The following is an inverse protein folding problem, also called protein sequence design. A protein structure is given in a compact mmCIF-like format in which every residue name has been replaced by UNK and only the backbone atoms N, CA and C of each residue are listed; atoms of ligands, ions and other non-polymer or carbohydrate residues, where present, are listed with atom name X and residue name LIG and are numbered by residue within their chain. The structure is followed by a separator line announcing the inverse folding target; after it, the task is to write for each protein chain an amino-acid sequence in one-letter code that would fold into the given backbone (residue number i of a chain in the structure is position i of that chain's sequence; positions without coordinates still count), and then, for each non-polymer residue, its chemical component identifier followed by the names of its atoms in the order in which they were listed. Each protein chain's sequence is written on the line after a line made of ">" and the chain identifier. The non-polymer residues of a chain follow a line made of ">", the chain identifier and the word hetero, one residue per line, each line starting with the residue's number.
data_IF_617522882004
#
_entry.id   IF_617522882004
#
_cell.length_a   1.000
_cell.length_b   1.000
_cell.length_c   1.000
_cell.angle_alpha   90.00
_cell.angle_beta   90.00
_cell.angle_gamma   90.00
#
_symmetry.space_group_name_H-M   'P 1'
#
loop_
_entity.id
_entity.type
_entity.pdbx_description
1 polymer ?
#
# COMPACT_ATOMS: atom_id res chain seq x y z
N UNK A 1 -34.74 -148.19 25.76
CA UNK A 1 -34.85 -148.35 27.25
C UNK A 1 -36.02 -148.38 27.97
N UNK A 2 -36.32 -150.04 27.23
CA UNK A 2 -37.36 -150.91 27.53
C UNK A 2 -36.53 -152.23 28.59
N UNK A 3 -37.35 -152.97 29.03
CA UNK A 3 -37.05 -154.43 29.80
C UNK A 3 -36.00 -154.52 31.28
N UNK A 4 -35.72 -152.84 31.34
CA UNK A 4 -35.08 -153.27 33.07
C UNK A 4 -35.90 -153.21 34.02
N UNK A 5 -37.08 -152.62 33.66
CA UNK A 5 -38.37 -152.16 34.85
C UNK A 5 -39.18 -153.21 34.53
N UNK A 6 -38.91 -154.35 34.04
CA UNK A 6 -40.19 -155.37 33.45
C UNK A 6 -39.40 -156.48 34.05
N UNK A 7 -38.02 -156.66 33.92
CA UNK A 7 -37.37 -157.70 35.09
C UNK A 7 -37.87 -157.41 36.29
N UNK A 8 -37.60 -156.67 37.41
CA UNK A 8 -38.11 -155.75 38.25
C UNK A 8 -39.30 -156.49 38.65
N UNK A 9 -40.58 -156.02 37.42
CA UNK A 9 -42.09 -156.13 37.86
C UNK A 9 -42.19 -157.78 37.70
N UNK A 10 -41.37 -158.91 37.04
CA UNK A 10 -41.49 -159.85 36.82
C UNK A 10 -40.59 -160.83 38.40
N UNK A 11 -40.01 -160.36 38.89
CA UNK A 11 -39.69 -160.93 40.18
C UNK A 11 -40.37 -160.72 41.13
N UNK A 12 -41.01 -159.44 40.92
CA UNK A 12 -42.36 -158.85 42.06
C UNK A 12 -43.56 -159.72 42.11
N UNK A 13 -43.84 -160.61 40.80
CA UNK A 13 -44.57 -161.18 40.83
C UNK A 13 -44.65 -163.08 40.76
N UNK A 14 -43.42 -163.21 40.27
CA UNK A 14 -42.85 -164.09 40.85
C UNK A 14 -42.87 -164.48 42.23
N UNK A 15 -42.49 -163.93 43.04
CA UNK A 15 -42.25 -163.86 44.86
C UNK A 15 -43.56 -163.86 45.48
N UNK A 16 -44.53 -163.48 44.80
CA UNK A 16 -46.48 -163.50 45.42
C UNK A 16 -46.75 -164.44 45.05
N UNK A 17 -46.57 -165.54 43.95
CA UNK A 17 -46.87 -167.15 43.90
C UNK A 17 -46.32 -168.17 44.33
N UNK A 18 -45.10 -167.71 44.84
CA UNK A 18 -44.65 -169.49 45.55
C UNK A 18 -45.34 -169.46 46.91
N UNK A 19 -45.98 -170.94 46.48
CA UNK A 19 -46.32 -171.96 47.92
C UNK A 19 -45.67 -172.01 48.79
N UNK A 20 -45.64 -172.72 49.91
CA UNK A 20 -44.79 -172.91 50.98
C UNK A 20 -44.43 -174.05 50.99
N UNK A 21 -43.92 -175.43 50.09
CA UNK A 21 -42.77 -175.88 49.39
C UNK A 21 -42.75 -175.39 48.35
N UNK A 22 -42.41 -174.32 47.68
CA UNK A 22 -41.77 -173.33 46.58
C UNK A 22 -40.44 -173.08 47.36
N UNK A 23 -41.54 -172.34 48.25
CA UNK A 23 -40.57 -171.68 49.53
C UNK A 23 -38.83 -172.54 49.98
N UNK A 24 -39.49 -173.17 49.92
CA UNK A 24 -38.27 -174.64 51.09
C UNK A 24 -37.30 -175.05 49.86
N UNK A 25 -38.01 -175.69 48.28
CA UNK A 25 -37.11 -176.28 47.72
C UNK A 25 -36.64 -175.57 46.54
N UNK A 26 -37.26 -174.13 45.85
CA UNK A 26 -36.83 -173.59 44.50
C UNK A 26 -36.15 -172.11 44.80
N UNK A 27 -34.96 -172.08 46.14
CA UNK A 27 -34.14 -171.09 46.53
C UNK A 27 -33.21 -170.41 45.60
N UNK A 28 -32.49 -171.73 44.80
CA UNK A 28 -31.53 -171.68 43.65
C UNK A 28 -32.15 -170.21 42.31
N UNK A 29 -33.17 -170.69 41.81
CA UNK A 29 -33.91 -169.63 41.36
C UNK A 29 -34.20 -168.34 41.75
N UNK A 30 -35.13 -167.98 42.39
CA UNK A 30 -34.71 -166.63 43.20
C UNK A 30 -33.41 -166.02 43.55
N UNK A 31 -32.68 -166.45 43.90
CA UNK A 31 -31.50 -165.81 44.21
C UNK A 31 -30.53 -165.28 42.83
N UNK A 32 -31.14 -166.25 41.58
CA UNK A 32 -30.45 -165.92 40.34
C UNK A 32 -31.14 -164.71 39.86
N UNK A 33 -32.86 -164.66 39.86
CA UNK A 33 -33.30 -163.08 39.90
C UNK A 33 -33.21 -161.83 40.66
N UNK A 34 -32.68 -162.38 41.52
CA UNK A 34 -32.34 -161.39 42.59
C UNK A 34 -31.19 -160.29 42.25
N UNK A 35 -29.90 -161.45 41.43
CA UNK A 35 -29.05 -161.23 40.94
C UNK A 35 -29.22 -160.64 39.78
N UNK A 36 -30.21 -160.68 38.73
CA UNK A 36 -29.92 -160.15 37.68
C UNK A 36 -30.88 -158.93 37.73
N UNK A 37 -31.63 -159.01 38.23
CA UNK A 37 -32.49 -157.22 39.10
C UNK A 37 -31.51 -156.57 39.90
N UNK A 38 -30.86 -156.69 40.48
CA UNK A 38 -30.05 -156.09 41.18
C UNK A 38 -28.30 -155.41 40.11
N UNK A 39 -28.30 -156.14 39.19
CA UNK A 39 -27.37 -155.90 38.19
C UNK A 39 -27.81 -154.86 36.98
N UNK A 40 -29.12 -154.91 36.95
CA UNK A 40 -29.99 -153.74 36.16
C UNK A 40 -30.05 -152.46 36.62
N UNK A 41 -30.75 -152.41 38.29
CA UNK A 41 -31.19 -151.53 38.61
C UNK A 41 -29.40 -150.92 39.03
N UNK A 42 -28.47 -151.08 39.12
CA UNK A 42 -27.26 -150.75 39.15
C UNK A 42 -27.11 -150.01 37.61
N UNK A 43 -27.33 -150.20 36.82
CA UNK A 43 -27.46 -149.89 35.63
C UNK A 43 -28.26 -148.54 35.50
N UNK A 44 -29.50 -149.01 35.84
CA UNK A 44 -30.44 -147.90 35.60
C UNK A 44 -29.94 -146.38 36.37
N UNK A 45 -29.00 -146.88 37.62
CA UNK A 45 -28.66 -145.56 38.94
C UNK A 45 -27.57 -145.30 38.01
N UNK A 46 -26.54 -146.14 37.36
CA UNK A 46 -25.34 -145.24 36.51
C UNK A 46 -25.72 -144.49 35.26
N UNK A 47 -26.97 -144.96 34.64
CA UNK A 47 -27.71 -143.99 33.37
C UNK A 47 -28.15 -142.66 34.07
N UNK A 48 -28.75 -142.70 35.34
CA UNK A 48 -29.34 -141.46 36.07
C UNK A 48 -28.37 -140.70 36.46
N UNK A 49 -27.01 -140.61 36.62
CA UNK A 49 -26.04 -140.17 37.25
C UNK A 49 -25.17 -139.70 35.94
N UNK A 50 -25.52 -140.33 34.36
CA UNK A 50 -24.77 -139.79 33.17
C UNK A 50 -25.89 -138.80 32.79
N UNK A 51 -27.15 -138.49 33.02
CA UNK A 51 -28.03 -138.01 32.86
C UNK A 51 -28.71 -136.60 33.33
N UNK A 52 -27.97 -136.79 35.13
CA UNK A 52 -27.34 -135.67 35.80
C UNK A 52 -26.55 -134.83 35.24
N UNK A 53 -25.60 -135.47 34.82
CA UNK A 53 -24.47 -135.08 34.33
C UNK A 53 -24.42 -134.15 33.14
N UNK A 54 -24.81 -134.97 32.21
CA UNK A 54 -25.27 -134.22 31.15
C UNK A 54 -25.96 -132.65 30.89
N UNK A 55 -27.65 -132.79 32.17
CA UNK A 55 -27.75 -131.83 32.33
C UNK A 55 -27.28 -130.50 33.46
N UNK A 56 -26.52 -131.08 33.54
CA UNK A 56 -25.49 -130.02 34.05
C UNK A 56 -24.71 -129.46 33.78
N UNK A 57 -24.47 -130.21 32.71
CA UNK A 57 -23.15 -129.50 31.50
C UNK A 57 -24.12 -128.49 30.49
N UNK A 58 -25.59 -128.66 30.33
CA UNK A 58 -26.19 -128.49 29.77
C UNK A 58 -26.13 -127.06 30.09
N UNK A 59 -26.61 -127.17 32.18
CA UNK A 59 -26.94 -125.67 32.24
C UNK A 59 -26.06 -124.63 32.20
N UNK A 60 -24.82 -125.07 32.89
CA UNK A 60 -23.51 -124.62 32.25
C UNK A 60 -23.47 -123.85 31.25
N UNK A 61 -23.94 -124.39 30.01
CA UNK A 61 -23.86 -124.02 28.70
C UNK A 61 -24.85 -122.60 28.32
N UNK A 62 -26.48 -122.89 29.15
CA UNK A 62 -27.11 -121.83 28.82
C UNK A 62 -26.87 -120.84 29.69
N UNK A 63 -26.15 -120.92 30.85
CA UNK A 63 -25.66 -119.82 31.84
C UNK A 63 -24.83 -118.85 31.32
N UNK A 64 -23.87 -119.23 30.23
CA UNK A 64 -23.01 -118.83 29.37
C UNK A 64 -23.00 -117.73 28.61
N UNK A 65 -23.94 -118.75 28.21
CA UNK A 65 -25.10 -118.10 26.48
C UNK A 65 -25.92 -117.13 27.01
N UNK A 66 -26.56 -117.03 28.08
CA UNK A 66 -26.83 -115.48 28.97
C UNK A 66 -26.31 -114.41 29.31
N UNK A 67 -24.91 -114.70 29.79
CA UNK A 67 -23.89 -113.79 30.18
C UNK A 67 -23.67 -113.35 28.52
N UNK A 68 -23.05 -113.79 27.36
CA UNK A 68 -22.75 -113.42 26.45
C UNK A 68 -24.01 -112.79 25.41
N UNK A 69 -25.45 -113.11 25.95
CA UNK A 69 -26.81 -112.27 25.27
C UNK A 69 -26.42 -111.24 26.30
N UNK A 70 -25.98 -111.36 27.37
CA UNK A 70 -26.38 -110.02 28.33
C UNK A 70 -25.32 -108.85 27.84
N UNK A 71 -23.73 -109.24 27.60
CA UNK A 71 -22.86 -108.37 27.34
C UNK A 71 -22.81 -107.68 25.98
N UNK A 72 -23.03 -108.83 25.12
CA UNK A 72 -24.00 -108.21 23.35
C UNK A 72 -25.04 -107.14 23.86
N UNK A 73 -26.13 -106.97 24.06
CA UNK A 73 -26.68 -106.58 24.57
C UNK A 73 -26.20 -104.86 24.97
N UNK A 74 -25.32 -104.76 26.04
CA UNK A 74 -24.68 -103.64 26.53
C UNK A 74 -24.16 -103.26 25.28
N UNK A 75 -23.06 -104.12 24.69
CA UNK A 75 -22.57 -103.22 23.40
C UNK A 75 -23.33 -103.00 22.52
N UNK A 76 -24.69 -103.36 21.81
CA UNK A 76 -25.70 -102.70 21.14
C UNK A 76 -26.18 -101.48 21.68
N UNK A 77 -26.22 -101.13 22.87
CA UNK A 77 -26.84 -100.14 23.64
C UNK A 77 -25.76 -99.20 23.48
N UNK A 78 -24.51 -99.43 23.95
CA UNK A 78 -23.36 -98.57 23.48
C UNK A 78 -23.17 -97.75 22.27
N UNK A 79 -22.76 -98.84 21.39
CA UNK A 79 -23.26 -98.51 20.11
C UNK A 79 -24.27 -97.84 19.56
N UNK A 80 -25.27 -97.73 19.84
CA UNK A 80 -26.59 -96.94 19.64
C UNK A 80 -26.52 -95.71 19.87
N UNK A 81 -25.99 -95.56 21.00
CA UNK A 81 -25.58 -94.23 22.30
C UNK A 81 -24.37 -93.69 21.05
N UNK A 82 -23.40 -93.83 20.66
CA UNK A 82 -21.79 -93.47 20.11
C UNK A 82 -23.21 -93.16 18.30
N UNK A 83 -23.76 -94.02 18.13
CA UNK A 83 -24.72 -93.59 16.70
C UNK A 83 -25.30 -92.39 16.80
N UNK A 84 -26.14 -92.18 17.53
CA UNK A 84 -26.96 -91.05 17.89
C UNK A 84 -26.17 -89.89 18.34
N UNK A 85 -24.66 -89.89 18.90
CA UNK A 85 -24.21 -88.55 19.14
C UNK A 85 -22.85 -88.24 17.56
N UNK A 86 -22.79 -89.53 17.18
CA UNK A 86 -22.35 -88.74 15.51
C UNK A 86 -23.38 -88.16 14.81
N UNK A 87 -24.32 -88.72 15.05
CA UNK A 87 -25.62 -88.19 13.92
C UNK A 87 -25.45 -86.47 14.37
N UNK A 88 -26.14 -86.81 16.00
CA UNK A 88 -26.28 -84.96 16.22
C UNK A 88 -24.79 -84.11 16.12
N UNK A 89 -23.61 -84.48 16.14
CA UNK A 89 -22.40 -83.85 15.46
C UNK A 89 -22.30 -83.84 14.39
N UNK A 90 -22.58 -84.90 13.50
CA UNK A 90 -22.66 -84.69 12.08
C UNK A 90 -23.95 -83.37 11.59
N UNK A 91 -25.02 -83.10 12.31
CA UNK A 91 -26.40 -82.20 12.20
C UNK A 91 -25.89 -80.80 12.40
N UNK A 92 -24.95 -81.28 13.58
CA UNK A 92 -24.29 -79.55 14.59
C UNK A 92 -22.94 -78.76 12.87
N UNK A 93 -22.32 -80.12 12.81
CA UNK A 93 -21.23 -79.88 12.03
C UNK A 93 -22.05 -79.36 10.46
N UNK A 94 -22.78 -79.90 9.92
CA UNK A 94 -23.56 -79.53 8.80
C UNK A 94 -24.55 -78.01 8.55
N UNK A 95 -24.45 -77.59 10.13
CA UNK A 95 -25.27 -76.27 10.38
C UNK A 95 -24.38 -75.38 10.29
N UNK A 96 -23.30 -75.80 10.97
CA UNK A 96 -21.59 -74.80 11.37
C UNK A 96 -21.38 -74.52 9.39
N UNK A 97 -21.54 -75.89 8.64
CA UNK A 97 -20.75 -75.48 7.12
C UNK A 97 -21.83 -74.52 6.45
N UNK A 98 -22.92 -74.51 6.82
CA UNK A 98 -23.97 -74.12 6.00
C UNK A 98 -23.82 -72.02 6.18
N UNK A 99 -23.81 -71.79 7.84
CA UNK A 99 -23.49 -70.63 8.23
C UNK A 99 -22.30 -70.03 8.16
N UNK A 100 -21.26 -70.95 7.82
CA UNK A 100 -19.51 -70.49 7.09
C UNK A 100 -19.88 -70.20 5.86
N UNK A 101 -20.42 -70.53 5.02
CA UNK A 101 -21.15 -70.70 3.72
C UNK A 101 -21.83 -69.21 3.43
N UNK A 102 -22.53 -69.19 4.01
CA UNK A 102 -23.37 -68.10 3.89
C UNK A 102 -22.42 -66.52 4.49
N UNK A 103 -21.85 -66.63 5.32
CA UNK A 103 -20.96 -65.42 5.69
C UNK A 103 -19.94 -65.28 4.76
N UNK A 104 -19.20 -66.33 4.42
CA UNK A 104 -18.59 -66.36 2.89
C UNK A 104 -19.20 -65.37 1.77
N UNK A 105 -20.47 -66.04 1.47
CA UNK A 105 -20.99 -65.19 0.65
C UNK A 105 -21.54 -64.04 0.83
N UNK A 106 -22.02 -63.41 2.08
CA UNK A 106 -21.93 -62.03 2.21
C UNK A 106 -21.02 -61.70 1.83
N UNK A 107 -19.77 -61.86 2.42
CA UNK A 107 -18.77 -60.71 3.16
C UNK A 107 -17.42 -60.51 1.06
N UNK A 108 -17.82 -61.52 0.54
CA UNK A 108 -17.21 -61.96 -0.78
C UNK A 108 -18.10 -60.90 -1.96
N UNK A 109 -19.50 -60.26 -1.35
CA UNK A 109 -20.43 -59.39 -1.91
C UNK A 109 -19.91 -58.04 -1.83
N UNK A 110 -19.95 -57.93 0.10
CA UNK A 110 -19.77 -56.68 0.58
C UNK A 110 -18.17 -56.32 -0.17
N UNK A 111 -17.16 -57.40 -0.71
CA UNK A 111 -15.58 -56.84 -1.06
C UNK A 111 -16.05 -56.32 -2.59
N UNK A 112 -16.91 -57.16 -3.30
CA UNK A 112 -17.32 -56.42 -4.71
C UNK A 112 -17.50 -55.31 -4.74
N UNK A 113 -18.97 -54.73 -4.02
CA UNK A 113 -19.17 -53.71 -3.45
C UNK A 113 -18.35 -52.47 -3.31
N UNK A 114 -17.45 -52.99 -2.31
CA UNK A 114 -16.18 -51.79 -1.45
C UNK A 114 -15.05 -51.83 -2.67
N UNK A 115 -14.82 -52.45 -3.48
CA UNK A 115 -14.32 -52.60 -4.59
C UNK A 115 -14.42 -51.84 -5.73
N UNK A 116 -16.00 -52.10 -6.37
CA UNK A 116 -16.57 -50.85 -7.33
C UNK A 116 -16.80 -49.57 -6.59
N UNK A 117 -16.82 -49.30 -5.47
CA UNK A 117 -16.74 -48.01 -4.63
C UNK A 117 -15.53 -46.79 -4.42
N UNK A 118 -14.34 -48.17 -4.46
CA UNK A 118 -13.29 -48.00 -4.56
C UNK A 118 -13.15 -47.12 -5.77
N UNK A 119 -13.12 -47.86 -6.66
CA UNK A 119 -12.73 -47.68 -8.13
C UNK A 119 -13.65 -46.26 -8.54
N UNK A 120 -14.94 -46.49 -8.35
CA UNK A 120 -15.69 -45.07 -8.62
C UNK A 120 -14.99 -43.78 -7.56
N UNK A 121 -14.17 -43.95 -6.62
CA UNK A 121 -13.98 -43.15 -5.99
C UNK A 121 -12.81 -42.19 -6.81
N UNK A 122 -11.46 -43.25 -6.51
CA UNK A 122 -10.75 -42.73 -7.60
C UNK A 122 -10.29 -42.23 -8.77
N UNK A 123 -11.90 -42.74 -9.45
CA UNK A 123 -11.77 -42.33 -10.94
C UNK A 123 -12.18 -40.46 -10.65
N UNK A 124 -13.37 -40.63 -9.86
CA UNK A 124 -13.98 -39.12 -9.17
C UNK A 124 -12.46 -37.99 -8.95
N UNK A 125 -11.81 -38.71 -8.11
CA UNK A 125 -10.73 -38.38 -7.85
C UNK A 125 -9.58 -37.43 -8.67
N UNK A 126 -9.36 -38.51 -9.65
CA UNK A 126 -8.71 -38.47 -10.57
C UNK A 126 -9.52 -37.12 -11.97
N UNK A 127 -10.90 -37.47 -11.94
CA UNK A 127 -11.53 -36.30 -13.06
C UNK A 127 -11.35 -34.52 -12.33
N UNK A 128 -11.38 -34.47 -10.52
CA UNK A 128 -11.59 -33.79 -9.87
C UNK A 128 -10.05 -32.77 -10.17
N UNK A 129 -9.08 -33.30 -10.06
CA UNK A 129 -7.54 -33.50 -9.77
C UNK A 129 -7.63 -33.45 -11.59
N UNK A 130 -7.79 -33.05 -12.88
CA UNK A 130 -7.60 -33.04 -13.91
C UNK A 130 -8.36 -31.53 -14.32
N UNK A 131 -9.51 -31.80 -13.64
CA UNK A 131 -10.38 -30.45 -13.61
C UNK A 131 -10.03 -29.17 -13.20
N UNK A 132 -9.54 -29.55 -11.63
CA UNK A 132 -8.28 -28.35 -11.01
C UNK A 132 -6.94 -28.21 -11.79
N UNK A 133 -6.43 -28.84 -11.94
CA UNK A 133 -5.29 -28.83 -12.60
C UNK A 133 -5.59 -27.72 -14.14
N UNK A 134 -6.80 -27.98 -14.63
CA UNK A 134 -6.66 -27.14 -15.87
C UNK A 134 -7.18 -26.00 -15.72
N UNK A 135 -8.36 -25.58 -14.32
CA UNK A 135 -8.68 -24.52 -14.22
C UNK A 135 -7.13 -23.50 -13.71
N UNK A 136 -6.51 -24.34 -13.13
CA UNK A 136 -5.23 -23.50 -12.66
C UNK A 136 -4.49 -23.72 -13.65
N UNK A 137 -4.41 -23.92 -14.98
CA UNK A 137 -3.28 -23.87 -16.70
C UNK A 137 -4.37 -22.23 -16.43
N UNK A 138 -5.61 -22.59 -16.61
CA UNK A 138 -6.15 -21.35 -17.23
C UNK A 138 -5.93 -20.06 -16.15
N UNK A 139 -5.83 -19.76 -15.45
CA UNK A 139 -5.66 -18.89 -14.00
C UNK A 139 -4.71 -18.31 -14.08
N UNK A 140 -3.37 -19.18 -14.31
CA UNK A 140 -1.88 -18.76 -14.55
C UNK A 140 -1.80 -17.92 -16.08
N UNK A 141 -2.48 -18.65 -16.97
CA UNK A 141 -2.34 -17.91 -18.69
C UNK A 141 -3.36 -16.70 -18.32
N UNK A 142 -4.51 -16.30 -17.14
CA UNK A 142 -5.04 -14.98 -17.22
C UNK A 142 -4.27 -14.22 -16.30
N UNK A 143 -3.89 -14.69 -15.33
CA UNK A 143 -2.82 -13.65 -14.92
C UNK A 143 -1.49 -13.41 -15.42
N UNK A 144 -1.22 -14.06 -16.12
CA UNK A 144 0.02 -13.74 -17.13
C UNK A 144 -0.21 -12.71 -18.11
N UNK A 145 -1.60 -12.97 -18.86
CA UNK A 145 -1.93 -11.53 -19.41
C UNK A 145 -2.33 -10.44 -18.91
N UNK A 146 -3.28 -10.77 -17.83
CA UNK A 146 -3.50 -9.30 -17.15
C UNK A 146 -1.92 -8.45 -16.35
N UNK A 147 -0.78 -9.11 -16.24
CA UNK A 147 0.40 -8.51 -15.67
C UNK A 147 0.95 -8.28 -17.09
N UNK A 148 1.30 -8.40 -18.64
CA UNK A 148 1.62 -8.10 -19.71
C UNK A 148 1.01 -6.94 -19.95
N UNK A 149 -0.34 -7.11 -20.29
CA UNK A 149 -1.25 -5.75 -20.38
C UNK A 149 -0.90 -4.91 -19.91
N UNK A 150 -1.08 -4.99 -18.39
CA UNK A 150 -0.72 -3.35 -17.22
C UNK A 150 0.74 -3.19 -17.70
N UNK A 151 1.68 -4.11 -18.03
CA UNK A 151 2.92 -3.63 -18.16
C UNK A 151 3.46 -2.77 -19.84
N UNK A 152 2.32 -3.07 -20.62
CA UNK A 152 1.96 -2.57 -21.58
C UNK A 152 1.99 -1.59 -21.69
N UNK A 153 0.34 -1.11 -20.66
CA UNK A 153 -0.20 0.57 -20.62
C UNK A 153 0.92 1.23 -20.12
N UNK A 154 1.19 0.46 -18.91
CA UNK A 154 2.47 1.70 -18.40
C UNK A 154 3.31 2.14 -19.48
N UNK A 155 4.13 0.98 -19.92
CA UNK A 155 5.11 1.42 -21.16
C UNK A 155 4.43 2.19 -21.67
N UNK A 156 3.29 2.11 -22.47
CA UNK A 156 2.49 3.21 -23.46
C UNK A 156 2.64 4.58 -22.99
N UNK A 157 2.24 4.72 -21.75
CA UNK A 157 1.84 5.85 -20.69
C UNK A 157 2.91 6.73 -20.91
N UNK A 158 4.17 5.76 -19.84
CA UNK A 158 5.62 7.00 -20.30
C UNK A 158 6.05 7.08 -21.23
N UNK A 159 5.83 6.52 -22.01
CA UNK A 159 6.25 6.62 -23.61
C UNK A 159 5.18 7.83 -24.62
N UNK A 160 3.94 7.76 -23.84
CA UNK A 160 3.55 9.30 -24.18
C UNK A 160 3.94 10.27 -23.30
N UNK A 161 4.25 10.22 -22.45
CA UNK A 161 4.78 11.19 -21.86
C UNK A 161 6.01 12.23 -21.51
N UNK A 162 6.84 11.14 -22.31
CA UNK A 162 8.30 11.24 -22.39
C UNK A 162 8.40 12.04 -24.02
N UNK A 163 7.39 11.29 -24.84
CA UNK A 163 7.05 12.19 -26.06
C UNK A 163 6.86 13.56 -26.34
N UNK A 164 5.48 13.89 -25.33
CA UNK A 164 5.01 15.09 -24.96
C UNK A 164 5.82 15.97 -24.34
N UNK A 165 7.09 15.42 -23.37
CA UNK A 165 8.10 16.04 -22.91
C UNK A 165 9.03 16.41 -23.76
N UNK A 166 9.50 15.78 -24.67
CA UNK A 166 10.65 15.70 -25.51
C UNK A 166 9.56 16.63 -26.56
N UNK A 167 8.53 16.89 -27.19
CA UNK A 167 8.10 17.85 -27.98
C UNK A 167 7.65 19.37 -27.61
N UNK A 168 7.91 19.33 -26.08
CA UNK A 168 7.86 20.49 -25.57
C UNK A 168 9.43 21.29 -25.28
N UNK A 169 10.15 19.96 -25.29
CA UNK A 169 11.70 20.37 -25.34
C UNK A 169 11.75 20.91 -26.62
N UNK A 170 11.63 20.35 -27.30
CA UNK A 170 11.75 20.89 -29.26
C UNK A 170 11.32 22.43 -29.61
N UNK A 171 9.69 22.25 -28.57
CA UNK A 171 9.05 23.41 -29.14
C UNK A 171 9.78 24.56 -28.63
N UNK A 172 10.19 24.73 -27.56
CA UNK A 172 11.13 25.44 -27.05
C UNK A 172 12.32 26.10 -27.47
N UNK A 173 13.00 24.59 -27.55
CA UNK A 173 14.10 25.29 -28.11
C UNK A 173 14.47 25.57 -29.51
N UNK A 174 13.01 25.11 -30.42
CA UNK A 174 13.19 25.83 -31.50
C UNK A 174 12.82 26.98 -31.69
N UNK A 175 12.11 27.47 -30.43
CA UNK A 175 11.46 28.85 -30.38
C UNK A 175 12.62 30.38 -29.92
N UNK A 176 13.54 29.32 -29.11
CA UNK A 176 14.68 30.10 -28.47
C UNK A 176 15.63 30.31 -29.65
N UNK A 177 16.03 29.23 -30.39
CA UNK A 177 16.69 29.53 -31.43
C UNK A 177 16.40 31.04 -32.26
N UNK A 178 14.85 30.21 -33.28
CA UNK A 178 14.74 31.08 -33.97
C UNK A 178 14.77 32.81 -33.65
N UNK A 179 14.26 33.15 -32.05
CA UNK A 179 14.16 34.46 -31.75
C UNK A 179 15.69 34.69 -31.53
N UNK A 180 16.39 33.94 -31.12
CA UNK A 180 18.24 34.01 -31.53
C UNK A 180 18.42 34.08 -32.68
N UNK A 181 18.62 34.13 -33.72
CA UNK A 181 18.66 33.77 -35.19
C UNK A 181 18.09 35.17 -35.86
N UNK A 182 16.98 35.57 -35.56
CA UNK A 182 16.37 37.28 -36.16
C UNK A 182 16.88 37.94 -35.62
N UNK A 183 17.16 38.02 -33.95
CA UNK A 183 18.01 39.22 -33.77
C UNK A 183 19.28 39.40 -34.15
N UNK A 184 19.78 38.13 -34.06
CA UNK A 184 21.42 38.13 -35.49
C UNK A 184 21.08 38.94 -36.25
N UNK A 185 20.19 38.61 -37.28
CA UNK A 185 19.91 39.21 -38.54
C UNK A 185 19.88 40.76 -38.59
N UNK A 186 18.60 40.86 -37.61
CA UNK A 186 18.40 42.37 -37.25
C UNK A 186 19.39 43.14 -37.01
N UNK A 187 20.04 43.00 -35.90
CA UNK A 187 21.33 42.96 -35.44
C UNK A 187 22.70 43.69 -36.54
N UNK A 188 22.77 42.37 -37.35
CA UNK A 188 23.73 42.61 -38.63
C UNK A 188 23.40 43.49 -39.94
N UNK A 189 22.11 43.92 -39.75
CA UNK A 189 21.70 44.32 -41.27
C UNK A 189 20.88 46.17 -40.73
N UNK A 190 21.29 45.82 -39.02
CA UNK A 190 20.80 47.76 -38.46
C UNK A 190 22.24 47.54 -37.80
N UNK A 191 23.41 47.20 -37.87
CA UNK A 191 24.45 47.64 -37.54
C UNK A 191 24.48 47.81 -35.78
N UNK A 192 23.48 46.84 -35.32
CA UNK A 192 23.76 47.20 -33.50
C UNK A 192 25.19 46.00 -33.15
N UNK A 193 25.82 45.48 -32.16
CA UNK A 193 26.55 44.99 -31.70
C UNK A 193 25.34 43.72 -31.11
N UNK A 194 25.32 42.66 -31.78
CA UNK A 194 24.84 41.37 -30.53
C UNK A 194 26.40 40.66 -29.51
N UNK A 195 26.11 40.48 -28.39
CA UNK A 195 27.01 39.97 -27.53
C UNK A 195 26.40 38.73 -27.00
N UNK A 196 27.04 37.85 -27.72
CA UNK A 196 26.92 36.33 -27.40
C UNK A 196 27.52 35.88 -25.80
N UNK A 197 28.38 36.18 -25.13
CA UNK A 197 28.84 36.30 -23.49
C UNK A 197 29.08 37.59 -23.27
N UNK A 198 28.21 37.60 -22.30
CA UNK A 198 27.99 38.88 -21.31
C UNK A 198 28.97 38.62 -20.32
N UNK A 199 29.72 39.88 -19.92
CA UNK A 199 30.15 39.85 -18.69
C UNK A 199 29.63 40.32 -17.36
N UNK A 200 29.10 40.09 -17.22
CA UNK A 200 27.57 40.06 -15.92
C UNK A 200 27.38 38.84 -15.33
N UNK A 201 27.16 38.85 -14.00
CA UNK A 201 25.95 37.30 -13.67
C UNK A 201 24.84 37.47 -14.17
N UNK A 202 25.04 36.01 -15.28
CA UNK A 202 23.38 35.99 -15.81
C UNK A 202 23.68 35.12 -17.05
N UNK A 203 23.18 34.66 -17.31
CA UNK A 203 22.81 33.88 -19.06
C UNK A 203 22.05 34.21 -19.15
N UNK A 204 21.35 35.65 -20.03
CA UNK A 204 20.41 35.97 -20.77
C UNK A 204 20.28 34.95 -22.13
N UNK A 205 18.88 34.91 -22.35
CA UNK A 205 19.13 34.01 -23.98
C UNK A 205 19.89 35.45 -24.87
N UNK A 206 19.39 36.32 -24.82
CA UNK A 206 19.97 37.03 -26.19
C UNK A 206 20.56 38.77 -25.39
N UNK A 207 21.62 38.81 -26.30
CA UNK A 207 21.82 40.46 -25.49
C UNK A 207 22.29 41.09 -26.24
N UNK A 208 22.11 42.72 -26.57
CA UNK A 208 22.07 43.89 -26.74
C UNK A 208 23.07 44.57 -26.48
N UNK A 209 24.81 45.25 -27.48
CA UNK A 209 25.65 46.34 -26.76
C UNK A 209 24.71 48.05 -27.74
N UNK A 210 24.14 48.39 -27.07
CA UNK A 210 23.59 49.89 -27.42
C UNK A 210 24.32 51.15 -26.58
N UNK A 211 24.99 51.93 -26.82
CA UNK A 211 25.26 53.00 -26.08
C UNK A 211 26.14 52.66 -24.65
N UNK A 212 26.91 51.69 -24.79
CA UNK A 212 27.65 50.91 -23.87
C UNK A 212 26.86 50.43 -22.68
N UNK A 213 25.39 50.50 -22.97
CA UNK A 213 24.53 49.27 -21.90
C UNK A 213 23.78 48.34 -22.67
N UNK A 214 23.67 47.21 -21.69
CA UNK A 214 23.36 46.19 -22.24
C UNK A 214 22.16 45.92 -21.99
N UNK A 215 21.45 45.43 -22.99
CA UNK A 215 20.03 45.38 -23.27
C UNK A 215 19.58 43.72 -23.35
N UNK A 216 18.74 43.18 -22.50
CA UNK A 216 18.40 42.39 -22.36
C UNK A 216 17.05 41.46 -23.27
N UNK A 217 17.11 40.35 -23.87
CA UNK A 217 16.15 40.01 -25.05
C UNK A 217 15.91 38.69 -24.30
N UNK A 218 15.07 38.17 -23.55
CA UNK A 218 15.02 36.83 -22.84
C UNK A 218 13.40 36.18 -23.58
N UNK A 219 13.99 34.77 -24.15
CA UNK A 219 13.11 34.37 -24.72
C UNK A 219 11.80 33.53 -24.12
N UNK A 220 10.63 33.17 -24.01
CA UNK A 220 9.45 32.92 -23.18
C UNK A 220 8.64 32.26 -23.91
N UNK A 221 8.63 30.61 -24.05
CA UNK A 221 7.65 30.00 -24.84
C UNK A 221 6.77 29.15 -23.64
N UNK A 222 5.38 29.24 -23.71
CA UNK A 222 4.27 28.21 -23.44
C UNK A 222 4.95 26.63 -23.13
N UNK A 223 4.86 26.18 -21.93
CA UNK A 223 5.39 24.24 -22.23
C UNK A 223 4.27 24.06 -22.30
N UNK A 224 2.95 24.04 -23.13
CA UNK A 224 1.99 23.29 -23.01
C UNK A 224 0.94 23.72 -24.29
N UNK A 225 0.08 23.58 -24.86
CA UNK A 225 -0.93 24.05 -25.55
C UNK A 225 -2.20 24.80 -24.59
N UNK A 226 -1.99 24.54 -23.32
CA UNK A 226 -3.46 24.79 -22.55
C UNK A 226 -2.63 26.59 -22.34
N UNK A 227 -2.75 27.26 -22.30
CA UNK A 227 -2.80 28.87 -22.56
C UNK A 227 -2.99 29.62 -21.28
N UNK A 228 -3.39 28.97 -20.42
CA UNK A 228 -4.15 29.63 -19.64
C UNK A 228 -3.16 29.61 -18.34
N UNK A 229 -2.01 29.10 -17.92
CA UNK A 229 -1.17 29.31 -17.45
C UNK A 229 -0.09 30.48 -17.59
N UNK A 230 -0.11 30.92 -18.74
CA UNK A 230 1.00 31.90 -19.47
C UNK A 230 1.08 33.26 -18.94
N UNK A 231 0.33 33.66 -18.60
CA UNK A 231 0.30 35.14 -18.09
C UNK A 231 0.84 35.40 -16.16
N UNK A 232 0.18 34.27 -15.81
CA UNK A 232 1.17 33.91 -14.45
C UNK A 232 2.27 33.45 -14.59
N UNK A 233 2.85 32.86 -15.60
CA UNK A 233 4.37 32.10 -15.82
C UNK A 233 5.09 33.70 -16.04
N UNK A 234 4.81 34.34 -16.86
CA UNK A 234 5.17 35.92 -17.65
C UNK A 234 5.82 36.89 -16.12
N UNK A 235 4.70 36.61 -15.78
CA UNK A 235 4.89 37.86 -14.51
C UNK A 235 5.85 37.20 -13.67
N UNK A 236 5.86 35.64 -13.16
CA UNK A 236 6.77 35.19 -12.03
C UNK A 236 8.34 35.54 -12.58
N UNK A 237 8.12 35.42 -14.10
CA UNK A 237 9.51 35.28 -15.13
C UNK A 237 10.14 37.14 -15.04
N UNK A 238 8.98 38.23 -14.81
CA UNK A 238 9.48 39.42 -14.82
C UNK A 238 9.66 39.71 -13.51
N UNK A 239 9.22 39.16 -12.40
CA UNK A 239 10.49 39.40 -11.18
C UNK A 239 11.64 38.43 -10.80
N UNK A 240 11.83 37.67 -11.89
CA UNK A 240 13.16 36.97 -11.46
C UNK A 240 14.54 37.58 -12.70
N UNK A 241 13.95 38.45 -13.00
CA UNK A 241 14.33 39.45 -14.31
C UNK A 241 15.42 40.49 -13.28
N UNK A 242 14.82 40.56 -12.25
CA UNK A 242 16.05 41.13 -11.31
C UNK A 242 17.93 40.87 -10.85
N UNK A 243 17.68 39.64 -11.49
CA UNK A 243 19.39 39.34 -11.68
C UNK A 243 20.16 39.83 -12.51
N UNK A 244 19.65 40.41 -13.37
CA UNK A 244 20.22 41.24 -14.53
C UNK A 244 20.26 42.84 -14.52
N UNK A 245 19.41 43.20 -14.01
CA UNK A 245 19.30 44.61 -13.61
C UNK A 245 19.89 45.40 -12.46
N UNK A 246 20.64 44.53 -11.49
CA UNK A 246 21.26 44.78 -10.50
C UNK A 246 22.90 45.08 -10.91
N UNK A 247 23.11 44.43 -12.32
CA UNK A 247 24.71 44.99 -12.47
C UNK A 247 24.72 45.86 -13.62
N UNK A 248 25.72 46.58 -13.48
CA UNK A 248 26.24 47.95 -13.63
C UNK A 248 26.50 47.61 -15.45
N UNK A 249 25.94 48.85 -16.20
CA UNK A 249 25.41 49.03 -17.82
C UNK A 249 24.59 47.68 -18.17
N UNK A 250 23.58 47.55 -17.49
CA UNK A 250 22.65 46.90 -17.91
C UNK A 250 21.29 47.88 -17.61
N UNK A 251 20.75 48.11 -19.00
CA UNK A 251 19.59 48.85 -19.05
C UNK A 251 18.30 48.69 -18.42
N UNK A 252 17.32 49.61 -17.70
CA UNK A 252 16.55 48.82 -16.89
C UNK A 252 15.59 48.28 -17.34
N UNK A 253 15.45 48.18 -18.59
CA UNK A 253 14.10 47.98 -19.40
C UNK A 253 14.80 46.55 -20.17
N UNK A 254 13.80 45.50 -19.69
CA UNK A 254 14.04 44.03 -20.18
C UNK A 254 12.98 43.78 -21.07
N UNK A 255 13.20 42.95 -21.91
CA UNK A 255 12.35 42.62 -23.11
C UNK A 255 12.11 40.96 -23.10
N UNK A 256 10.62 40.74 -22.73
CA UNK A 256 10.20 39.41 -22.65
C UNK A 256 9.77 38.96 -23.93
N UNK A 257 10.38 38.06 -24.67
CA UNK A 257 10.22 37.42 -26.20
C UNK A 257 9.21 36.14 -26.33
N UNK A 258 8.05 36.64 -26.31
CA UNK A 258 7.11 35.81 -26.78
C UNK A 258 6.66 34.74 -28.05
N UNK A 259 6.10 34.04 -28.71
CA UNK A 259 5.57 33.38 -29.78
C UNK A 259 4.11 34.58 -29.87
N UNK A 260 3.88 34.85 -31.32
CA UNK A 260 2.73 35.73 -31.77
C UNK A 260 1.68 35.24 -31.56
N UNK A 261 1.13 33.20 -31.30
CA UNK A 261 -0.11 32.81 -30.93
C UNK A 261 -0.39 32.98 -29.72
N UNK A 262 0.84 33.82 -28.92
CA UNK A 262 0.54 33.58 -27.18
C UNK A 262 -0.67 35.41 -26.73
N UNK A 263 -0.22 35.82 -27.74
CA UNK A 263 -0.92 37.29 -27.60
C UNK A 263 -2.30 37.51 -27.05
N UNK A 264 -2.84 36.63 -27.68
CA UNK A 264 -4.18 36.82 -27.08
C UNK A 264 -4.59 36.48 -25.95
N UNK A 265 -3.86 35.40 -25.52
CA UNK A 265 -4.45 35.54 -23.51
C UNK A 265 -3.70 35.81 -22.71
N UNK A 266 -2.64 36.85 -23.21
CA UNK A 266 -1.85 37.78 -22.32
C UNK A 266 -2.91 39.52 -22.94
N UNK A 267 -2.92 39.83 -21.06
CA UNK A 267 -3.88 40.80 -21.01
C UNK A 267 -2.38 41.88 -20.45
N UNK A 268 -1.83 41.82 -19.81
CA UNK A 268 -0.75 42.98 -19.46
C UNK A 268 0.80 42.24 -20.23
N UNK A 269 1.14 43.71 -21.16
CA UNK A 269 2.12 43.77 -22.26
C UNK A 269 3.54 44.30 -21.40
N UNK A 270 3.07 45.08 -20.17
CA UNK A 270 4.28 46.36 -19.35
C UNK A 270 3.88 45.55 -18.03
N UNK A 271 5.20 45.24 -17.38
CA UNK A 271 5.55 45.00 -15.95
C UNK A 271 6.09 46.09 -15.15
N UNK A 272 5.70 47.17 -14.31
CA UNK A 272 6.65 48.51 -14.10
C UNK A 272 6.86 47.92 -12.71
N UNK A 273 8.25 47.46 -12.21
CA UNK A 273 8.63 47.12 -10.78
C UNK A 273 9.51 48.48 -10.51
N UNK A 274 9.91 48.37 -9.15
CA UNK A 274 10.30 49.36 -8.63
C UNK A 274 12.04 50.13 -9.29
N UNK A 275 12.12 49.22 -9.63
CA UNK A 275 14.15 49.57 -10.20
C UNK A 275 14.22 49.53 -11.54
N UNK A 276 12.99 48.96 -12.57
CA UNK A 276 12.89 48.17 -13.50
C UNK A 276 11.60 47.91 -14.31
N UNK A 277 11.76 48.08 -15.66
CA UNK A 277 10.42 48.00 -16.49
C UNK A 277 10.71 46.43 -17.24
N UNK A 278 9.65 45.90 -17.03
CA UNK A 278 9.78 44.77 -17.94
C UNK A 278 9.13 44.70 -19.36
N UNK A 279 9.20 44.66 -20.12
CA UNK A 279 7.73 44.47 -21.68
C UNK A 279 7.80 43.39 -22.29
N UNK A 280 6.72 42.69 -22.22
CA UNK A 280 6.37 41.61 -23.33
C UNK A 280 6.15 42.19 -24.47
N UNK A 281 7.02 40.98 -25.12
CA UNK A 281 6.83 42.02 -26.67
C UNK A 281 6.83 40.27 -27.89
N UNK A 282 6.01 40.07 -29.04
CA UNK A 282 6.43 39.68 -29.73
C UNK A 282 7.60 39.35 -30.77
N UNK A 283 8.09 37.79 -31.60
CA UNK A 283 8.71 38.21 -32.66
C UNK A 283 8.82 38.77 -33.66
N UNK A 284 7.40 39.15 -33.70
CA UNK A 284 7.55 40.43 -34.53
C UNK A 284 8.01 41.56 -34.77
N UNK A 285 7.76 41.91 -33.45
CA UNK A 285 8.03 43.43 -32.67
C UNK A 285 9.91 43.65 -32.37
N UNK A 286 10.00 42.66 -32.59
CA UNK A 286 11.76 42.50 -32.28
C UNK A 286 12.34 43.95 -32.98
N UNK A 287 12.19 43.76 -34.39
CA UNK A 287 12.41 44.72 -35.35
C UNK A 287 12.55 46.08 -34.99
N UNK A 288 11.28 46.45 -34.97
CA UNK A 288 10.79 48.21 -34.97
C UNK A 288 11.72 47.90 -33.28
N UNK A 289 11.56 47.16 -32.37
CA UNK A 289 12.01 47.77 -30.88
C UNK A 289 13.14 48.02 -30.86
N UNK A 290 14.18 47.25 -31.79
CA UNK A 290 15.56 47.53 -31.57
C UNK A 290 15.58 48.53 -32.45
N UNK A 291 15.27 48.99 -33.54
CA UNK A 291 15.36 50.24 -34.31
C UNK A 291 14.75 51.37 -33.28
N UNK A 292 13.90 51.12 -32.79
CA UNK A 292 13.65 52.29 -31.96
C UNK A 292 14.38 52.60 -30.73
N UNK A 293 15.24 51.55 -30.00
CA UNK A 293 16.61 51.30 -29.00
C UNK A 293 17.29 51.99 -29.40
N UNK A 294 17.84 51.86 -30.74
CA UNK A 294 18.99 52.48 -31.79
C UNK A 294 18.39 54.20 -31.92
N UNK A 295 17.31 54.86 -32.28
CA UNK A 295 17.06 55.38 -32.67
C UNK A 295 17.31 56.42 -31.05
N UNK A 296 16.96 55.93 -30.20
CA UNK A 296 16.49 56.51 -28.28
C UNK A 296 18.39 56.53 -28.59
N UNK A 297 19.11 56.30 -29.09
CA UNK A 297 20.86 56.61 -28.84
C UNK A 297 21.00 57.76 -29.56
N UNK A 298 20.69 58.10 -30.69
CA UNK A 298 20.33 59.17 -31.65
C UNK A 298 19.64 60.57 -31.07
N UNK A 299 18.91 60.35 -30.20
CA UNK A 299 18.29 61.03 -29.33
C UNK A 299 18.95 61.79 -27.99
N UNK A 300 19.61 60.64 -27.45
CA UNK A 300 20.43 60.67 -26.03
C UNK A 300 21.38 61.84 -26.83
N UNK A 301 21.97 61.75 -27.83
CA UNK A 301 22.52 63.18 -27.86
C UNK A 301 21.25 64.36 -27.73
N UNK A 302 21.68 65.15 -26.39
CA UNK A 302 22.06 66.28 -26.03
C UNK A 302 21.82 67.43 -27.01
N UNK A 303 22.10 67.31 -27.66
CA UNK A 303 22.12 68.47 -29.14
C UNK A 303 20.59 68.48 -29.82
N UNK A 304 19.45 68.10 -29.52
CA UNK A 304 18.29 68.45 -29.69
C UNK A 304 17.38 68.89 -28.54
N UNK A 305 17.58 68.74 -27.59
CA UNK A 305 17.20 69.43 -26.34
C UNK A 305 17.41 71.31 -26.86
N UNK A 306 16.51 71.94 -27.16
CA UNK A 306 16.70 73.65 -27.37
C UNK A 306 17.63 73.70 -25.79
N UNK A 307 18.86 75.13 -25.68
CA UNK A 307 19.44 75.47 -24.94
C UNK A 307 18.88 76.25 -24.07
N UNK A 308 17.19 76.55 -23.88
CA UNK A 308 16.28 77.15 -23.21
C UNK A 308 15.69 75.44 -21.93
N UNK A 309 15.63 74.61 -22.78
CA UNK A 309 14.89 73.77 -22.44
C UNK A 309 15.70 72.99 -21.22
N UNK A 310 17.61 73.15 -21.86
CA UNK A 310 18.36 72.23 -20.58
C UNK A 310 19.00 73.78 -19.59
N UNK A 311 18.60 74.76 -19.85
CA UNK A 311 18.25 76.01 -18.80
C UNK A 311 17.69 75.35 -17.85
N UNK A 312 15.88 75.26 -18.29
CA UNK A 312 15.17 75.29 -17.33
C UNK A 312 15.11 74.33 -16.37
N UNK A 313 15.82 72.80 -17.12
CA UNK A 313 15.79 71.79 -15.75
C UNK A 313 17.03 72.12 -14.64
N UNK A 314 17.90 72.24 -15.58
CA UNK A 314 19.11 72.72 -14.59
C UNK A 314 18.57 73.80 -14.12
N UNK A 315 18.05 74.45 -14.27
CA UNK A 315 17.16 75.58 -13.10
C UNK A 315 16.29 75.02 -11.76
N UNK A 316 15.39 74.15 -12.59
CA UNK A 316 14.66 73.53 -11.80
C UNK A 316 15.52 72.57 -10.56
N UNK A 317 16.36 71.09 -10.89
CA UNK A 317 16.72 70.82 -10.37
C UNK A 317 18.11 71.45 -9.50
N UNK A 318 18.61 72.63 -9.82
CA UNK A 318 19.19 73.75 -8.98
C UNK A 318 18.50 74.58 -7.64
N UNK A 319 17.43 74.91 -8.04
CA UNK A 319 16.55 74.81 -7.00
C UNK A 319 16.11 73.68 -6.51
N UNK A 320 15.72 72.78 -6.71
CA UNK A 320 15.51 71.92 -6.06
C UNK A 320 16.38 70.94 -5.28
N UNK A 321 18.33 70.98 -5.56
CA UNK A 321 18.90 70.47 -4.56
C UNK A 321 19.25 71.53 -3.93
N UNK A 322 18.90 72.66 -3.66
CA UNK A 322 19.57 74.22 -2.93
C UNK A 322 18.55 74.19 -1.94
N UNK A 323 17.38 74.09 -2.09
CA UNK A 323 15.98 73.91 -1.01
C UNK A 323 16.17 72.43 0.03
N UNK A 324 16.76 71.56 -0.85
CA UNK A 324 17.18 70.16 -0.41
C UNK A 324 17.96 70.43 0.55
N UNK A 325 19.37 70.74 0.35
CA UNK A 325 20.50 70.81 1.35
C UNK A 325 20.13 71.89 2.43
N UNK A 326 19.75 73.25 2.06
CA UNK A 326 19.06 74.27 3.27
C UNK A 326 18.14 73.48 4.29
N UNK A 327 16.94 72.69 3.70
CA UNK A 327 16.44 72.05 4.49
C UNK A 327 17.03 71.00 5.91
N UNK A 328 18.20 70.03 4.66
CA UNK A 328 18.77 69.09 5.91
C UNK A 328 19.83 70.07 6.66
N UNK A 329 20.35 71.36 6.68
CA UNK A 329 21.12 71.93 7.69
C UNK A 329 20.22 72.53 8.29
N UNK A 330 19.00 72.82 7.96
CA UNK A 330 18.17 73.16 9.36
C UNK A 330 17.48 72.50 10.36
N UNK A 331 17.39 71.10 9.89
CA UNK A 331 16.79 70.06 10.50
C UNK A 331 18.14 69.45 11.25
N UNK A 332 19.61 69.37 10.27
CA UNK A 332 20.38 69.18 11.47
C UNK A 332 21.55 70.27 12.46
N UNK A 333 20.71 71.67 12.06
CA UNK A 333 20.92 72.51 13.25
C UNK A 333 19.88 72.58 14.42
N UNK A 334 18.41 72.31 14.15
CA UNK A 334 17.78 71.98 15.39
C UNK A 334 17.91 70.63 15.96
N UNK A 335 18.34 69.69 15.62
CA UNK A 335 18.79 68.35 15.88
C UNK A 335 20.15 68.19 17.18
N UNK A 336 21.22 69.25 16.33
CA UNK A 336 22.10 69.64 17.77
C UNK A 336 21.57 70.55 18.77
N UNK A 337 20.75 71.34 18.66
CA UNK A 337 19.81 72.02 19.50
C UNK A 337 19.06 71.31 20.48
N UNK A 338 17.86 70.49 19.91
CA UNK A 338 17.11 69.31 20.50
C UNK A 338 18.29 68.27 21.79
N UNK A 339 19.63 67.89 21.30
CA UNK A 339 20.15 66.99 21.71
C UNK A 339 20.94 68.06 23.31
N UNK A 340 21.53 69.43 22.72
CA UNK A 340 22.25 70.18 23.89
C UNK A 340 20.57 70.18 24.77
N UNK A 341 19.54 70.66 24.35
CA UNK A 341 18.67 70.88 25.59
C UNK A 341 18.58 69.44 26.21
N UNK A 342 17.88 68.39 25.42
CA UNK A 342 18.05 67.07 26.16
C UNK A 342 19.43 66.98 27.08
N UNK A 343 20.59 66.75 26.58
CA UNK A 343 21.45 66.85 27.66
C UNK A 343 21.63 67.63 28.80
N UNK A 344 21.57 68.73 28.41
CA UNK A 344 20.76 69.97 29.86
C UNK A 344 19.88 70.05 30.53
N UNK A 345 18.82 69.54 30.27
CA UNK A 345 17.65 68.92 30.78
C UNK A 345 17.92 67.68 31.76
N UNK A 346 18.66 66.69 31.14
CA UNK A 346 19.29 65.53 32.34
C UNK A 346 20.34 65.68 33.20
N UNK A 347 20.85 66.93 32.90
CA UNK A 347 21.85 67.30 33.92
C UNK A 347 21.64 68.33 35.22
N UNK A 348 20.70 69.02 35.01
CA UNK A 348 20.16 70.37 35.60
C UNK A 348 18.87 69.92 36.27
N UNK A 349 17.91 68.53 36.30
CA UNK A 349 17.30 67.98 36.54
C UNK A 349 17.45 67.22 37.62
N UNK A 350 16.72 67.27 39.07
CA UNK A 350 16.89 66.53 40.50
C UNK A 350 16.16 65.34 39.84
N UNK A 351 16.62 63.74 40.57
CA UNK A 351 16.87 62.48 40.35
C UNK A 351 15.23 62.85 40.43
N UNK A 352 14.22 62.66 41.54
CA UNK A 352 12.82 62.24 41.38
C UNK A 352 12.04 62.51 40.33
N UNK A 353 12.46 64.30 39.47
CA UNK A 353 11.24 64.82 38.54
C UNK A 353 12.02 63.74 37.57
N UNK A 354 13.70 63.58 37.75
CA UNK A 354 13.95 62.74 36.14
C UNK A 354 13.38 61.42 35.94
N UNK A 355 13.46 60.56 37.08
CA UNK A 355 12.54 59.27 37.00
C UNK A 355 10.95 59.68 36.32
N UNK A 356 10.32 60.76 36.77
CA UNK A 356 8.62 60.61 36.32
C UNK A 356 8.96 61.10 34.49
N UNK A 357 9.75 61.99 34.52
CA UNK A 357 10.12 62.24 33.05
C UNK A 357 10.14 60.77 31.81
N UNK A 358 10.96 60.11 32.61
CA UNK A 358 11.23 58.56 32.05
C UNK A 358 10.30 57.97 32.12
N UNK A 359 9.11 58.07 32.69
CA UNK A 359 7.83 57.29 32.82
C UNK A 359 7.07 57.94 31.77
N UNK A 360 7.00 58.98 31.53
CA UNK A 360 5.58 59.54 30.78
C UNK A 360 6.67 59.60 29.13
N UNK A 361 7.97 59.72 28.98
CA UNK A 361 8.72 59.15 27.91
C UNK A 361 8.44 58.01 27.76
N UNK A 362 8.46 56.80 28.49
CA UNK A 362 7.80 55.37 28.00
C UNK A 362 6.76 55.47 27.82
N UNK A 363 5.73 56.02 27.98
CA UNK A 363 4.31 56.37 28.11
C UNK A 363 3.32 56.52 26.65
N UNK A 364 4.87 57.80 26.30
CA UNK A 364 4.04 58.36 24.77
C UNK A 364 4.74 57.66 23.84
N UNK A 365 3.81 57.70 22.74
CA UNK A 365 4.23 57.14 21.71
C UNK A 365 4.52 57.85 20.19
N UNK A 366 5.33 58.66 19.86
CA UNK A 366 5.38 59.14 18.43
C UNK A 366 5.76 57.96 17.25
N UNK A 367 4.27 57.79 16.38
CA UNK A 367 4.78 57.31 14.90
C UNK A 367 4.76 58.53 13.71
N UNK A 368 6.20 58.57 13.40
CA UNK A 368 5.70 59.10 12.21
C UNK A 368 5.25 58.50 11.02
N UNK A 369 5.07 59.31 9.81
CA UNK A 369 4.21 58.50 8.90
C UNK A 369 5.02 57.59 8.19
N UNK A 370 4.75 56.28 7.80
CA UNK A 370 5.57 54.81 7.46
C UNK A 370 4.83 55.49 5.63
N UNK A 371 5.51 55.46 5.09
CA UNK A 371 5.54 55.22 3.79
C UNK A 371 5.42 53.96 3.25
N UNK A 372 4.49 53.61 2.86
CA UNK A 372 3.81 52.10 2.30
C UNK A 372 3.87 52.03 0.58
N UNK A 373 5.02 50.80 0.25
CA UNK A 373 5.14 51.10 -1.35
C UNK A 373 3.51 50.77 -1.80
N UNK A 374 3.59 51.46 -3.55
CA UNK A 374 2.25 52.25 -4.19
C UNK A 374 1.29 53.12 -3.53
N UNK A 375 1.31 53.43 -2.31
CA UNK A 375 1.02 54.80 -2.52
C UNK A 375 1.30 55.98 -2.44
N UNK A 376 0.62 56.34 -3.70
CA UNK A 376 1.03 58.10 -4.11
C UNK A 376 0.19 58.75 -3.37
N UNK A 377 1.44 59.45 -2.73
CA UNK A 377 1.13 60.80 -1.94
C UNK A 377 0.59 62.06 -2.84
N UNK A 378 -0.79 62.27 -2.58
CA UNK A 378 -1.32 62.95 -3.42
C UNK A 378 -1.14 64.54 -3.06
N UNK A 379 -0.56 65.58 -4.16
CA UNK A 379 -0.28 66.87 -3.93
C UNK A 379 -2.10 67.52 -3.43
N UNK A 380 -3.39 66.88 -3.54
CA UNK A 380 -4.10 66.96 -3.07
C UNK A 380 -4.38 67.08 -0.99
N UNK A 381 -3.98 65.70 -1.14
CA UNK A 381 -3.74 65.60 0.42
C UNK A 381 -2.61 66.37 1.04
N UNK A 382 -1.14 66.52 0.56
CA UNK A 382 -0.64 67.56 1.10
C UNK A 382 -1.02 68.91 1.27
N UNK A 383 -2.13 69.64 0.20
CA UNK A 383 -2.30 70.47 0.55
C UNK A 383 -3.90 70.88 1.58
N UNK A 384 -4.43 70.24 1.40
CA UNK A 384 -4.91 69.84 2.77
C UNK A 384 -4.72 69.63 3.83
N UNK A 385 -3.62 68.41 4.32
CA UNK A 385 -2.69 68.69 5.49
C UNK A 385 -1.95 70.01 5.65
N UNK A 386 -1.12 70.56 4.74
CA UNK A 386 -0.72 72.16 4.91
C UNK A 386 -1.97 73.33 5.49
N UNK A 387 -3.09 72.94 4.71
CA UNK A 387 -4.35 73.98 5.21
C UNK A 387 -4.35 73.35 6.46
N UNK A 388 -4.55 72.15 7.38
CA UNK A 388 -5.12 71.74 8.45
C UNK A 388 -4.09 72.25 9.18
N UNK A 389 -2.77 71.97 9.16
CA UNK A 389 -1.61 72.77 10.16
C UNK A 389 -2.16 73.96 10.05
N UNK A 390 -1.75 75.04 8.74
CA UNK A 390 -2.15 76.31 8.92
C UNK A 390 -3.31 76.91 9.68
N UNK A 391 -4.59 76.01 10.05
CA UNK A 391 -5.34 76.43 10.71
C UNK A 391 -5.17 76.22 11.94
N UNK A 392 -4.51 74.84 12.45
CA UNK A 392 -4.05 74.58 13.79
C UNK A 392 -3.23 75.62 14.48
N UNK A 393 -2.24 76.06 13.55
CA UNK A 393 -1.13 76.99 14.11
C UNK A 393 -2.08 78.38 14.12
N UNK A 394 -2.61 78.75 13.41
CA UNK A 394 -3.29 80.69 13.30
C UNK A 394 -4.38 80.07 15.34
N UNK A 395 -5.03 78.85 15.21
CA UNK A 395 -5.85 78.48 16.36
C UNK A 395 -4.98 78.47 17.60
N UNK A 396 -3.61 77.96 17.49
CA UNK A 396 -2.39 77.97 18.81
C UNK A 396 -1.97 79.52 18.86
N UNK A 397 -2.26 80.78 17.58
CA UNK A 397 -1.61 81.79 18.10
C UNK A 397 -0.86 82.17 17.43
N UNK A 398 -0.08 81.02 16.37
CA UNK A 398 1.23 80.94 15.54
C UNK A 398 0.71 81.89 14.49
N UNK A 399 1.09 82.90 14.18
CA UNK A 399 1.37 83.93 12.91
C UNK A 399 2.00 83.18 12.09
N UNK A 400 1.41 82.07 10.76
CA UNK A 400 2.00 81.76 9.97
C UNK A 400 1.94 82.38 8.65
N UNK A 401 1.75 83.47 8.81
CA UNK A 401 1.73 84.48 7.02
C UNK A 401 2.92 84.25 6.89
N UNK A 402 3.18 83.92 5.51
CA UNK A 402 4.88 84.35 5.01
C UNK A 402 5.25 85.79 4.61
N UNK A 403 4.32 86.53 4.04
CA UNK A 403 4.12 87.96 4.21
C UNK A 403 4.41 88.46 5.24
N UNK A 404 3.85 88.03 6.50
CA UNK A 404 4.51 88.45 8.15
C UNK A 404 5.48 88.27 8.14
N UNK A 405 6.03 87.44 7.88
CA UNK A 405 7.37 86.79 8.20
C UNK A 405 9.22 87.39 7.68
N UNK A 406 8.59 87.17 6.30
CA UNK A 406 9.05 88.27 5.72
C UNK A 406 9.68 89.38 5.96
N UNK A 407 8.16 90.51 6.06
CA UNK A 407 8.32 91.53 6.35
C UNK A 407 9.24 92.04 8.09
N UNK A 408 9.03 90.98 9.01
CA UNK A 408 9.12 90.62 10.09
C UNK A 408 10.81 90.11 10.55
N UNK A 409 11.06 89.18 9.11
CA UNK A 409 12.47 89.32 9.53
C UNK A 409 13.40 90.55 8.59
N UNK A 410 12.78 91.39 7.24
CA UNK A 410 13.23 91.88 6.97
C UNK A 410 13.57 93.45 7.85
N UNK A 411 13.04 93.54 9.18
CA UNK A 411 13.13 94.51 10.05
C UNK A 411 14.13 94.07 11.44
N UNK A 412 14.80 93.28 11.23
CA UNK A 412 16.06 92.74 12.25
C UNK A 412 17.04 93.36 12.00
N UNK A 413 17.67 94.19 12.68
CA UNK A 413 19.04 94.78 12.59
C UNK A 413 20.64 94.73 11.96
N UNK A 414 20.22 92.98 11.75
CA UNK A 414 21.08 92.47 10.96
C UNK A 414 20.94 92.94 8.95
N UNK A 415 19.98 93.19 8.57
CA UNK A 415 19.07 93.37 7.48
C UNK A 415 19.27 94.60 7.58
N UNK A 416 19.25 95.83 8.53
CA UNK A 416 18.96 97.32 8.51
C UNK A 416 19.55 98.31 8.44
N UNK A 417 21.27 97.70 8.57
CA UNK A 417 22.35 98.81 8.72
C UNK A 417 23.14 98.13 7.30
N UNK A 418 22.91 98.82 6.27
CA UNK A 418 23.70 99.41 5.28
C UNK A 418 24.11 101.01 5.92
N UNK A 419 24.89 101.55 5.88
CA UNK A 419 25.18 103.13 5.88
C UNK A 419 25.21 103.52 4.74
N UNK A 420 24.39 104.42 4.77
CA UNK A 420 25.03 105.02 3.32
C UNK A 420 25.98 105.95 2.76
N UNK A 421 27.18 105.37 1.83
CA UNK A 421 28.50 106.40 2.10
C UNK A 421 29.62 105.30 2.34
N UNK A 422 30.10 104.64 0.49
CA UNK A 422 31.43 104.84 0.91
C UNK A 422 31.40 104.39 -0.94
N UNK A 423 31.89 104.68 -1.85
CA UNK A 423 32.03 104.42 -3.20
C UNK A 423 33.38 102.72 -3.29
N UNK A 424 32.92 101.81 -3.15
CA UNK A 424 33.43 100.71 -3.49
C UNK A 424 34.05 101.01 -4.99
N UNK A 425 35.45 101.04 -5.07
CA UNK A 425 36.45 100.66 -6.57
C UNK A 425 35.77 99.39 -7.27
N UNK A 426 35.88 99.24 -8.36
CA UNK A 426 36.15 98.48 -9.41
C UNK A 426 37.45 97.37 -8.71
N UNK A 427 37.03 96.35 -8.80
CA UNK A 427 37.55 94.69 -8.57
C UNK A 427 38.19 93.95 -9.57
N UNK A 428 38.28 94.66 -10.89
CA UNK A 428 38.44 93.95 -11.79
C UNK A 428 39.17 95.24 -12.85
N UNK A 429 40.42 95.61 -12.64
CA UNK A 429 41.51 95.87 -13.50
C UNK A 429 42.65 94.40 -13.07
#
# INVERSE_FOLDING_TARGET
>A
MENGLDTIKELFNELRSYSLWDRLFRWRRIKSMLIDTSAELQRLVSGLDVARAENSKMQVTIDRLVADKADLQKEIASLKEKNESFLKRGQELANEVAAIRQKVESTEQDNRRLREENTQFKTREEQRRAEHERNISQLVKLREDIVKERNEKEEKQKQAEYERLRKLKETWSHHEADVKNRIKIICSRNGVEYVDTVPFKGKPDNTLKINDEYIVFDAKSPGNDDLSNFPLYLRNQAESVNKYVKEENVRREVFLVVPTNTLEVIQQFEYKLSDYTVYVISTDALEPIILSLRRIEDYEFAEQLSPEERENICRVIGKFVHLSKRRIQIDGFFAKQFFELVYRSEADLPKDFLDKVIEFERAEKLNPPTERRAKQISNKELAMQIQEQKADAEQRGIAMDEALVSKSLGKLPLYTDKPQGQEQKDLFE
#
